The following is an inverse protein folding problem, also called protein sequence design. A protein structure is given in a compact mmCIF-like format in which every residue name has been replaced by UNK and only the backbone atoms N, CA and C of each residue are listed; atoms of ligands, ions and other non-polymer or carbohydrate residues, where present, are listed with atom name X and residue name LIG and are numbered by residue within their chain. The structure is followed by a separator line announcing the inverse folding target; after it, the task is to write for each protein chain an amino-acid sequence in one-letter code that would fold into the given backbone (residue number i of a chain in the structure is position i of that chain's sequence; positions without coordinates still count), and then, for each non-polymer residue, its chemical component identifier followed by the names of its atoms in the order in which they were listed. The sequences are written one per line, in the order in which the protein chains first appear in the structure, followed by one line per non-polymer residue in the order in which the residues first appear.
data_IF_902554056781
#
_entry.id   IF_902554056781
#
_cell.length_a   1.000
_cell.length_b   1.000
_cell.length_c   1.000
_cell.angle_alpha   90.00
_cell.angle_beta   90.00
_cell.angle_gamma   90.00
#
_symmetry.space_group_name_H-M   'P 1'
#
loop_
_entity.id
_entity.type
_entity.pdbx_description
1 polymer ?
#
# COMPACT_ATOMS: atom_id res chain seq x y z
N UNK A 1 18.22 6.78 68.27
CA UNK A 1 18.77 5.95 68.54
C UNK A 1 19.28 5.64 67.17
N UNK A 2 20.28 4.45 67.25
CA UNK A 2 20.89 4.29 66.09
C UNK A 2 21.45 5.09 65.17
N UNK A 3 23.31 4.34 64.89
CA UNK A 3 23.84 4.87 63.93
C UNK A 3 24.10 3.65 63.09
N UNK A 4 25.02 4.21 62.06
CA UNK A 4 26.47 3.41 61.46
C UNK A 4 26.10 3.03 60.43
N UNK A 5 27.18 2.00 59.41
CA UNK A 5 28.43 3.60 59.08
C UNK A 5 28.60 2.84 57.71
N UNK A 6 29.55 3.92 57.01
CA UNK A 6 30.35 3.99 55.66
C UNK A 6 31.62 3.03 56.29
N UNK A 7 32.20 1.95 55.42
CA UNK A 7 33.34 1.05 55.26
C UNK A 7 34.39 1.80 54.28
N UNK A 8 35.62 1.72 54.76
CA UNK A 8 36.76 1.82 54.39
C UNK A 8 37.72 1.21 53.24
N UNK A 9 38.45 1.73 52.14
CA UNK A 9 39.21 0.57 51.74
C UNK A 9 40.55 0.29 52.46
N UNK A 10 40.90 -0.94 51.94
CA UNK A 10 43.01 -1.40 52.56
C UNK A 10 43.26 -1.90 50.74
N UNK A 11 44.27 -1.56 50.50
CA UNK A 11 45.12 -1.88 49.71
C UNK A 11 47.17 -2.00 50.08
N UNK A 12 47.14 -3.16 49.70
CA UNK A 12 48.75 -3.58 50.54
C UNK A 12 48.38 -5.17 48.98
N UNK A 13 49.75 -5.50 48.47
CA UNK A 13 51.13 -5.18 48.38
C UNK A 13 51.75 -5.76 47.40
N UNK A 14 52.83 -5.64 46.89
CA UNK A 14 53.77 -6.71 45.65
C UNK A 14 54.52 -7.56 45.78
N UNK A 15 55.18 -7.79 45.00
CA UNK A 15 56.40 -8.80 44.79
C UNK A 15 56.12 -10.26 44.92
N UNK A 16 56.58 -11.55 44.04
CA UNK A 16 57.68 -11.06 43.37
C UNK A 16 57.93 -12.28 42.18
N UNK A 17 58.86 -12.31 41.05
CA UNK A 17 58.95 -12.98 39.64
C UNK A 17 60.07 -14.34 40.02
N UNK A 18 60.27 -15.02 38.88
CA UNK A 18 60.18 -15.38 37.38
C UNK A 18 60.11 -16.99 37.14
N UNK A 19 60.64 -17.70 35.68
CA UNK A 19 59.41 -17.17 34.53
C UNK A 19 59.70 -18.27 34.00
N UNK A 20 58.54 -19.25 32.64
CA UNK A 20 58.88 -19.80 31.81
C UNK A 20 58.46 -18.94 30.64
N UNK A 21 59.69 -19.44 29.39
CA UNK A 21 59.22 -19.03 28.48
C UNK A 21 58.63 -19.51 27.29
N UNK A 22 57.90 -18.88 26.29
CA UNK A 22 58.04 -20.08 24.45
C UNK A 22 57.47 -18.39 23.69
N UNK A 23 58.26 -17.40 22.87
CA UNK A 23 57.98 -16.63 21.82
C UNK A 23 56.66 -17.58 20.76
N UNK A 24 56.24 -16.54 20.08
CA UNK A 24 56.89 -15.80 18.89
C UNK A 24 56.36 -14.64 18.35
N UNK A 25 57.10 -13.42 18.22
CA UNK A 25 56.59 -12.52 17.02
C UNK A 25 55.87 -11.82 16.88
N UNK A 26 55.19 -10.14 17.39
CA UNK A 26 54.35 -9.50 16.00
C UNK A 26 55.66 -8.10 15.99
N UNK A 27 55.84 -8.01 14.54
CA UNK A 27 56.88 -6.70 14.68
C UNK A 27 55.69 -5.59 14.36
N UNK A 28 56.41 -4.20 14.85
CA UNK A 28 55.53 -3.41 14.87
C UNK A 28 55.67 -2.22 13.87
N UNK A 29 54.80 -1.31 13.35
CA UNK A 29 54.95 0.10 12.80
C UNK A 29 54.81 0.00 11.18
N UNK A 30 54.58 1.33 10.51
CA UNK A 30 54.02 2.48 10.75
C UNK A 30 52.65 3.08 10.53
N UNK A 31 52.52 3.99 10.77
CA UNK A 31 51.22 5.18 10.69
C UNK A 31 51.16 5.19 9.29
N UNK A 32 50.32 5.58 8.08
CA UNK A 32 50.10 6.28 6.66
C UNK A 32 48.78 6.85 6.33
N UNK A 33 48.54 7.77 6.90
CA UNK A 33 47.05 8.40 6.57
C UNK A 33 46.88 8.36 4.83
N UNK A 34 45.95 7.86 4.19
CA UNK A 34 45.17 7.56 3.18
C UNK A 34 43.54 8.26 2.87
N UNK A 35 43.70 8.94 2.51
CA UNK A 35 42.28 8.51 1.24
C UNK A 35 42.24 7.72 0.31
N UNK A 36 40.54 7.22 0.41
CA UNK A 36 40.75 5.72 -0.65
C UNK A 36 40.63 6.81 -2.13
N UNK A 37 40.96 6.08 -3.19
CA UNK A 37 41.17 6.81 -4.48
C UNK A 37 39.88 7.28 -5.36
N UNK A 38 39.52 8.17 -5.85
CA UNK A 38 38.54 7.73 -6.87
C UNK A 38 37.46 6.71 -7.41
N UNK A 39 36.72 6.33 -7.41
CA UNK A 39 36.13 4.57 -7.95
C UNK A 39 36.16 5.18 -9.36
N UNK A 40 36.54 4.53 -10.35
CA UNK A 40 36.44 4.79 -11.80
C UNK A 40 35.53 4.30 -12.22
N UNK A 41 34.58 5.17 -12.56
CA UNK A 41 32.81 4.65 -13.17
C UNK A 41 32.98 3.28 -14.68
N UNK A 42 32.79 2.86 -14.09
CA UNK A 42 32.33 1.51 -15.18
C UNK A 42 31.46 2.11 -16.39
N UNK A 43 32.07 1.39 -17.38
CA UNK A 43 31.24 1.29 -18.92
C UNK A 43 29.90 2.29 -19.05
N UNK A 44 29.61 2.49 -19.31
CA UNK A 44 28.05 2.79 -20.06
C UNK A 44 27.36 1.57 -20.85
N UNK A 45 26.99 0.97 -20.76
CA UNK A 45 25.92 0.04 -21.46
C UNK A 45 25.40 0.85 -22.60
N UNK A 46 25.58 0.50 -24.24
CA UNK A 46 25.32 1.17 -25.27
C UNK A 46 23.36 0.49 -25.70
N UNK A 47 22.83 0.94 -25.81
CA UNK A 47 21.46 0.60 -25.97
C UNK A 47 20.92 0.36 -27.41
N UNK A 48 20.66 -0.92 -28.14
CA UNK A 48 20.50 -0.99 -29.29
C UNK A 48 18.90 -1.65 -29.59
N UNK A 49 18.54 -1.32 -30.74
CA UNK A 49 16.90 -1.36 -31.02
C UNK A 49 16.77 -1.80 -32.43
N UNK A 50 16.71 -3.48 -33.06
CA UNK A 50 16.02 -3.41 -34.40
C UNK A 50 15.28 -4.38 -34.34
N UNK A 51 14.63 -5.11 -35.56
CA UNK A 51 13.24 -5.61 -36.12
C UNK A 51 14.23 -7.09 -35.84
N UNK A 52 14.11 -8.17 -35.08
CA UNK A 52 14.68 -9.23 -34.81
C UNK A 52 14.60 -10.05 -36.53
N UNK A 53 16.15 -10.30 -36.91
CA UNK A 53 16.03 -11.06 -38.27
C UNK A 53 16.26 -12.51 -38.54
N UNK A 54 15.91 -13.37 -37.23
CA UNK A 54 15.45 -14.48 -36.89
C UNK A 54 14.50 -14.88 -35.74
N UNK A 55 14.02 -16.39 -35.23
CA UNK A 55 14.04 -16.91 -34.27
C UNK A 55 15.06 -16.77 -33.40
N UNK A 56 16.22 -16.57 -33.47
CA UNK A 56 17.81 -17.42 -32.72
C UNK A 56 17.89 -16.84 -31.53
N UNK A 57 17.50 -15.53 -31.35
CA UNK A 57 17.55 -14.71 -30.05
C UNK A 57 16.40 -15.33 -29.10
N UNK A 58 16.97 -15.39 -27.67
CA UNK A 58 16.11 -15.26 -26.46
C UNK A 58 16.18 -14.35 -25.94
N UNK A 59 14.87 -14.01 -24.78
CA UNK A 59 14.49 -12.74 -23.95
C UNK A 59 15.38 -13.20 -22.51
N UNK A 60 16.61 -12.34 -22.75
CA UNK A 60 17.23 -12.20 -21.17
C UNK A 60 16.27 -12.01 -19.61
N UNK A 61 15.18 -12.01 -20.05
CA UNK A 61 14.17 -11.96 -18.58
C UNK A 61 13.25 -12.78 -18.59
N UNK A 62 12.94 -13.04 -19.28
CA UNK A 62 11.28 -14.22 -19.40
C UNK A 62 11.91 -15.23 -20.47
N UNK A 63 13.63 -15.62 -20.71
CA UNK A 63 13.62 -17.05 -21.27
C UNK A 63 13.60 -17.48 -22.37
N UNK A 64 12.09 -16.36 -23.12
CA UNK A 64 11.37 -17.08 -24.38
C UNK A 64 11.94 -16.90 -25.63
N UNK A 65 12.20 -17.43 -26.87
CA UNK A 65 12.69 -16.78 -28.37
C UNK A 65 11.41 -15.82 -28.33
N UNK A 66 12.49 -14.47 -29.00
CA UNK A 66 12.10 -13.16 -29.79
C UNK A 66 11.48 -13.90 -31.39
N UNK A 67 10.51 -13.55 -31.32
CA UNK A 67 9.59 -13.65 -32.93
C UNK A 67 10.67 -13.01 -33.94
N UNK A 68 11.20 -13.77 -35.26
CA UNK A 68 11.37 -12.95 -36.20
C UNK A 68 10.48 -12.33 -36.59
N UNK A 69 11.09 -10.90 -37.21
CA UNK A 69 10.50 -9.24 -37.40
C UNK A 69 9.49 -8.82 -36.24
N UNK A 70 9.68 -9.18 -35.32
CA UNK A 70 9.36 -8.79 -33.77
C UNK A 70 10.49 -7.27 -33.42
N UNK A 71 9.96 -6.31 -32.75
CA UNK A 71 10.68 -5.25 -32.13
C UNK A 71 11.33 -6.28 -31.04
N UNK A 72 12.38 -5.91 -31.06
CA UNK A 72 13.44 -6.11 -29.67
C UNK A 72 14.50 -5.22 -29.34
N UNK A 73 14.86 -5.14 -27.71
CA UNK A 73 15.84 -4.28 -27.43
C UNK A 73 17.09 -5.29 -27.32
N UNK A 74 18.42 -4.28 -27.48
CA UNK A 74 19.47 -5.00 -26.14
C UNK A 74 19.99 -4.04 -25.64
N UNK A 75 20.84 -4.48 -24.44
CA UNK A 75 21.95 -3.51 -23.88
C UNK A 75 23.37 -4.42 -24.37
N UNK A 76 24.17 -3.26 -24.97
CA UNK A 76 25.40 -3.75 -25.59
C UNK A 76 26.55 -3.40 -24.46
N UNK A 77 27.28 -4.11 -23.55
CA UNK A 77 28.50 -4.27 -23.13
C UNK A 77 29.58 -4.52 -23.28
N UNK A 78 30.75 -4.06 -23.61
CA UNK A 78 32.32 -4.27 -23.77
C UNK A 78 32.55 -5.72 -22.52
N UNK A 79 32.54 -6.70 -23.37
CA UNK A 79 33.68 -8.02 -22.90
C UNK A 79 34.78 -8.27 -22.50
N UNK A 80 35.83 -9.01 -21.50
CA UNK A 80 36.59 -9.37 -21.52
C UNK A 80 37.62 -9.71 -22.36
N UNK A 81 36.80 -9.75 -24.32
CA UNK A 81 37.37 -10.22 -24.99
C UNK A 81 36.84 -9.03 -26.13
N UNK A 82 37.54 -9.66 -27.73
CA UNK A 82 37.35 -8.44 -28.89
C UNK A 82 35.57 -8.69 -29.83
N UNK A 83 34.87 -9.03 -28.65
CA UNK A 83 33.69 -9.15 -29.08
C UNK A 83 32.47 -8.72 -27.82
N UNK A 84 31.95 -7.57 -28.27
CA UNK A 84 30.60 -7.21 -27.51
C UNK A 84 29.80 -8.25 -26.84
N UNK A 85 29.11 -7.69 -25.53
CA UNK A 85 27.70 -8.64 -24.71
C UNK A 85 26.63 -8.42 -24.78
N UNK A 86 26.40 -8.69 -26.14
CA UNK A 86 24.51 -8.25 -26.59
C UNK A 86 23.33 -9.20 -25.94
N UNK A 87 22.81 -7.96 -24.76
CA UNK A 87 21.54 -8.86 -24.05
C UNK A 87 20.26 -8.68 -24.75
N UNK A 88 19.81 -9.41 -25.45
CA UNK A 88 18.58 -9.08 -25.98
C UNK A 88 17.23 -9.25 -25.58
N UNK A 89 16.14 -8.71 -25.35
CA UNK A 89 15.05 -8.68 -24.77
C UNK A 89 13.59 -7.89 -26.05
N UNK A 90 12.55 -8.49 -25.33
CA UNK A 90 11.29 -8.07 -25.95
C UNK A 90 11.00 -6.86 -25.72
N UNK A 91 10.40 -5.92 -26.24
CA UNK A 91 9.98 -4.35 -25.83
C UNK A 91 9.69 -4.82 -24.82
N UNK A 92 8.50 -5.68 -23.90
CA UNK A 92 7.63 -5.50 -22.71
C UNK A 92 8.59 -5.93 -21.79
N UNK A 93 9.63 -6.26 -21.77
CA UNK A 93 10.41 -7.33 -20.75
C UNK A 93 11.86 -6.63 -21.04
N UNK A 94 12.42 -5.68 -21.00
CA UNK A 94 13.49 -4.48 -21.53
C UNK A 94 13.45 -3.67 -19.71
N UNK A 95 14.24 -3.74 -19.32
CA UNK A 95 14.48 -3.33 -17.63
C UNK A 95 15.03 -1.83 -18.45
N UNK A 96 13.85 -0.79 -18.16
CA UNK A 96 13.61 0.62 -17.79
C UNK A 96 13.99 1.12 -16.91
N UNK A 97 13.46 0.72 -15.57
CA UNK A 97 14.00 1.47 -14.50
C UNK A 97 15.02 1.24 -14.05
N UNK A 98 16.06 0.69 -15.09
CA UNK A 98 17.71 0.30 -14.58
C UNK A 98 18.68 0.78 -15.66
N UNK A 99 17.56 1.03 -16.93
CA UNK A 99 18.83 1.76 -17.59
C UNK A 99 18.03 2.63 -19.09
N UNK A 100 17.40 4.09 -18.64
CA UNK A 100 16.65 4.76 -19.26
C UNK A 100 18.09 5.59 -20.50
N UNK A 101 17.75 5.56 -21.49
CA UNK A 101 19.21 6.62 -22.44
C UNK A 101 18.30 7.52 -22.27
N UNK A 102 19.45 8.74 -22.17
CA UNK A 102 19.05 10.23 -21.94
C UNK A 102 18.70 11.06 -23.12
N UNK A 103 18.14 10.25 -24.19
CA UNK A 103 17.14 10.18 -24.79
C UNK A 103 16.67 9.07 -26.00
N UNK A 104 15.27 8.95 -26.46
CA UNK A 104 14.96 7.42 -26.97
C UNK A 104 15.67 7.82 -28.63
N UNK A 105 15.51 8.64 -29.22
CA UNK A 105 16.25 8.82 -30.09
C UNK A 105 18.27 8.49 -30.19
N UNK A 106 18.81 8.44 -28.90
CA UNK A 106 19.91 8.10 -29.03
C UNK A 106 19.78 6.60 -29.07
N UNK A 107 19.05 5.99 -29.38
CA UNK A 107 19.03 4.16 -29.17
C UNK A 107 19.74 3.89 -30.60
N UNK A 108 20.47 3.17 -30.65
CA UNK A 108 21.35 2.84 -32.37
C UNK A 108 20.51 1.79 -32.68
N UNK A 109 20.17 2.68 -34.04
CA UNK A 109 18.67 1.98 -34.94
C UNK A 109 17.32 2.40 -34.68
N UNK A 110 16.84 3.28 -33.99
CA UNK A 110 15.59 4.09 -33.39
C UNK A 110 15.32 4.48 -34.91
N UNK A 111 15.87 5.11 -35.68
CA UNK A 111 15.68 5.88 -36.82
C UNK A 111 15.57 4.74 -38.28
N UNK A 112 15.51 3.65 -37.99
CA UNK A 112 15.19 2.60 -38.73
C UNK A 112 14.21 1.46 -38.49
N UNK A 113 13.41 2.12 -37.57
CA UNK A 113 11.58 1.46 -37.03
C UNK A 113 10.69 2.08 -37.94
N UNK A 114 9.77 1.36 -37.61
CA UNK A 114 8.37 2.40 -37.60
C UNK A 114 8.36 3.20 -37.25
N UNK A 115 7.39 4.31 -37.49
CA UNK A 115 6.91 5.34 -37.05
C UNK A 115 6.25 4.74 -35.68
N UNK A 116 5.21 3.80 -35.83
CA UNK A 116 4.12 3.57 -34.39
C UNK A 116 5.28 2.88 -33.51
N UNK A 117 6.42 2.40 -33.94
CA UNK A 117 7.28 1.44 -33.14
C UNK A 117 8.30 2.37 -32.17
N UNK A 118 8.44 3.53 -32.90
CA UNK A 118 8.94 4.45 -32.49
C UNK A 118 8.27 5.09 -31.73
N UNK A 119 7.29 5.81 -31.76
CA UNK A 119 6.31 6.20 -30.90
C UNK A 119 6.26 5.44 -29.68
N UNK A 120 5.98 3.89 -29.47
CA UNK A 120 5.73 2.92 -28.48
C UNK A 120 7.02 3.30 -27.64
N UNK A 121 8.66 3.30 -28.33
CA UNK A 121 9.64 3.18 -27.36
C UNK A 121 9.69 4.91 -26.92
N UNK A 122 9.30 5.80 -27.50
CA UNK A 122 8.97 7.13 -27.06
C UNK A 122 8.51 6.59 -26.11
N UNK A 123 7.34 6.76 -25.82
CA UNK A 123 5.99 6.67 -24.42
C UNK A 123 6.90 5.56 -23.31
N UNK A 124 7.40 4.70 -23.68
CA UNK A 124 7.87 3.64 -22.96
C UNK A 124 9.29 4.54 -22.12
N UNK A 125 10.03 5.24 -22.73
CA UNK A 125 11.00 6.01 -21.90
C UNK A 125 10.74 7.27 -21.44
N UNK A 126 9.89 7.74 -22.04
CA UNK A 126 9.20 9.08 -21.26
C UNK A 126 8.34 8.85 -20.64
N UNK A 127 7.09 7.99 -20.13
CA UNK A 127 6.76 7.75 -18.93
C UNK A 127 7.52 7.74 -18.02
N UNK A 128 9.06 6.74 -17.69
CA UNK A 128 9.62 6.81 -16.75
C UNK A 128 10.51 8.21 -16.23
N UNK A 129 10.68 9.47 -17.43
CA UNK A 129 11.24 10.26 -16.80
C UNK A 129 11.10 11.58 -16.47
N UNK A 130 9.81 11.38 -16.07
CA UNK A 130 8.92 12.78 -15.73
C UNK A 130 9.17 12.71 -14.00
N UNK A 131 10.53 12.25 -13.59
CA UNK A 131 9.97 12.58 -11.91
C UNK A 131 11.65 12.86 -11.31
N UNK A 132 12.21 14.31 -12.09
CA UNK A 132 13.44 14.84 -11.42
C UNK A 132 13.23 16.20 -12.96
N UNK A 133 12.87 17.54 -12.28
CA UNK A 133 12.72 18.58 -12.22
C UNK A 133 11.69 19.48 -12.64
N UNK A 134 11.87 20.97 -12.49
CA UNK A 134 10.86 21.72 -11.10
C UNK A 134 9.95 22.68 -12.56
N UNK A 135 8.98 22.97 -12.67
CA UNK A 135 8.17 24.03 -12.35
C UNK A 135 8.31 25.36 -13.46
N UNK A 136 7.37 26.37 -13.77
CA UNK A 136 7.17 27.19 -15.28
C UNK A 136 6.85 26.37 -16.55
N UNK A 137 5.96 26.77 -16.93
CA UNK A 137 5.89 27.65 -17.20
C UNK A 137 4.02 27.68 -18.00
N UNK A 138 3.32 28.66 -18.21
CA UNK A 138 1.83 28.58 -18.30
C UNK A 138 1.14 28.36 -20.00
N UNK A 139 0.08 28.08 -20.00
CA UNK A 139 -1.42 28.42 -20.79
C UNK A 139 -1.40 27.77 -22.10
N UNK A 140 -2.56 27.46 -22.84
CA UNK A 140 -3.06 27.16 -24.16
C UNK A 140 -2.96 26.01 -25.10
N UNK A 141 -3.79 25.40 -25.00
CA UNK A 141 -5.57 25.60 -25.62
C UNK A 141 -6.44 23.74 -25.36
N UNK A 142 -7.34 23.74 -24.74
CA UNK A 142 -8.68 23.64 -25.58
C UNK A 142 -8.83 22.69 -26.58
N UNK A 143 -9.59 21.81 -26.21
CA UNK A 143 -10.85 20.95 -27.27
C UNK A 143 -10.41 20.34 -28.75
N UNK A 144 -10.83 19.23 -28.49
CA UNK A 144 -11.84 18.52 -29.11
C UNK A 144 -11.73 16.95 -29.73
N UNK A 145 -12.34 16.40 -29.54
CA UNK A 145 -14.21 15.79 -29.69
C UNK A 145 -14.70 14.85 -28.63
N UNK A 146 -15.39 14.51 -29.20
CA UNK A 146 -16.77 13.22 -28.49
C UNK A 146 -17.46 12.90 -29.60
N UNK A 147 -18.19 11.63 -29.38
CA UNK A 147 -19.01 11.43 -29.74
C UNK A 147 -18.62 9.70 -30.88
N UNK A 148 -18.86 8.18 -30.98
CA UNK A 148 -20.14 7.93 -30.98
C UNK A 148 -20.14 6.33 -31.12
N UNK A 149 -20.81 5.50 -30.46
CA UNK A 149 -21.57 4.74 -30.94
C UNK A 149 -22.04 3.55 -30.01
N UNK A 150 -23.29 3.02 -30.47
CA UNK A 150 -24.36 1.88 -29.09
C UNK A 150 -24.11 0.65 -29.94
N UNK A 151 -24.57 -0.09 -28.36
CA UNK A 151 -24.82 -1.09 -28.58
C UNK A 151 -25.00 -2.75 -29.71
N UNK A 152 -25.37 -3.77 -28.80
CA UNK A 152 -26.03 -5.66 -29.31
C UNK A 152 -24.64 -5.83 -30.05
N UNK A 153 -24.73 -7.22 -29.66
CA UNK A 153 -25.45 -8.11 -28.63
C UNK A 153 -24.98 -9.43 -28.91
N UNK A 154 -24.76 -10.56 -27.44
CA UNK A 154 -24.98 -11.70 -27.51
C UNK A 154 -24.38 -13.10 -27.71
N UNK A 155 -23.83 -13.63 -27.10
CA UNK A 155 -23.99 -15.12 -26.57
C UNK A 155 -22.39 -16.00 -27.42
N UNK A 156 -21.62 -16.29 -25.97
CA UNK A 156 -21.06 -17.62 -25.44
C UNK A 156 -20.84 -18.50 -26.25
N UNK A 157 -19.44 -18.49 -26.25
CA UNK A 157 -19.02 -20.28 -25.69
C UNK A 157 -18.37 -19.71 -24.90
N UNK A 158 -17.89 -21.12 -24.12
CA UNK A 158 -17.05 -21.60 -22.53
C UNK A 158 -16.18 -22.42 -22.42
N UNK A 159 -14.86 -22.18 -22.07
CA UNK A 159 -13.70 -22.83 -21.89
C UNK A 159 -13.33 -22.18 -20.60
N UNK A 160 -12.73 -23.04 -19.97
CA UNK A 160 -11.94 -22.62 -17.99
C UNK A 160 -10.36 -22.51 -18.66
N UNK A 161 -10.10 -21.13 -17.90
CA UNK A 161 -8.47 -21.34 -17.62
C UNK A 161 -9.22 -20.22 -16.19
N UNK A 162 -7.40 -20.23 -14.85
CA UNK A 162 -8.19 -19.63 -14.13
C UNK A 162 -8.25 -18.42 -14.05
N UNK A 163 -8.69 -17.38 -14.27
CA UNK A 163 -9.05 -16.06 -13.77
C UNK A 163 -8.01 -15.31 -12.59
N UNK A 164 -7.08 -14.41 -14.20
CA UNK A 164 -6.61 -13.60 -13.43
C UNK A 164 -7.23 -11.95 -12.62
N UNK A 165 -7.02 -11.68 -11.28
CA UNK A 165 -7.69 -11.01 -10.51
C UNK A 165 -8.44 -9.80 -11.33
N UNK A 166 -10.04 -10.56 -12.17
CA UNK A 166 -10.55 -8.87 -12.67
C UNK A 166 -10.95 -8.19 -11.85
N UNK A 167 -10.25 -6.93 -11.68
CA UNK A 167 -10.60 -5.54 -11.16
C UNK A 167 -11.49 -5.27 -11.22
N UNK A 168 -12.16 -5.04 -10.15
CA UNK A 168 -13.33 -4.27 -10.33
C UNK A 168 -13.46 -3.07 -10.54
N UNK A 169 -13.28 -2.33 -11.44
CA UNK A 169 -13.61 -0.70 -11.90
C UNK A 169 -14.76 -0.20 -11.50
N UNK A 170 -14.66 0.05 -10.06
CA UNK A 170 -15.61 1.26 -9.31
C UNK A 170 -15.96 2.82 -10.22
N UNK A 171 -16.44 2.96 -11.39
CA UNK A 171 -16.79 3.82 -11.75
C UNK A 171 -17.38 4.96 -10.53
N UNK A 172 -16.50 5.68 -9.60
CA UNK A 172 -16.63 6.71 -8.59
C UNK A 172 -16.76 7.67 -9.27
N UNK A 173 -17.70 9.05 -9.09
CA UNK A 173 -17.61 10.28 -9.95
C UNK A 173 -17.80 10.84 -8.79
N UNK A 174 -17.72 12.26 -8.38
CA UNK A 174 -18.08 13.46 -7.54
C UNK A 174 -19.22 13.80 -7.92
N UNK A 175 -19.78 13.79 -8.99
CA UNK A 175 -21.44 13.86 -9.46
C UNK A 175 -22.38 12.75 -8.43
N UNK A 176 -21.63 11.58 -8.09
CA UNK A 176 -22.25 10.69 -7.57
C UNK A 176 -22.39 10.45 -5.91
N UNK A 177 -21.67 11.77 -5.58
CA UNK A 177 -21.31 11.66 -4.14
C UNK A 177 -22.61 12.59 -3.02
N UNK A 178 -23.27 12.23 -2.09
CA UNK A 178 -24.44 12.24 -1.71
C UNK A 178 -24.36 12.89 -0.13
N UNK A 179 -24.84 14.01 0.06
CA UNK A 179 -24.70 15.02 1.50
C UNK A 179 -26.08 14.08 2.28
N UNK A 180 -26.72 13.22 1.36
CA UNK A 180 -27.62 12.01 2.46
C UNK A 180 -27.42 10.89 2.20
N UNK A 181 -27.56 10.11 3.12
CA UNK A 181 -27.72 8.62 2.94
C UNK A 181 -29.38 8.27 2.37
N UNK A 182 -30.04 8.35 1.16
CA UNK A 182 -31.48 8.38 1.20
C UNK A 182 -32.18 9.40 1.70
N UNK A 183 -33.17 8.59 3.04
CA UNK A 183 -33.77 10.00 3.82
C UNK A 183 -33.28 10.38 5.09
N UNK A 184 -32.04 9.98 5.41
CA UNK A 184 -30.82 10.22 6.55
C UNK A 184 -29.88 11.34 5.81
N UNK A 185 -29.75 12.79 6.41
CA UNK A 185 -29.15 13.62 6.20
C UNK A 185 -27.61 13.00 6.86
N UNK A 186 -26.40 13.41 6.67
CA UNK A 186 -25.15 13.10 6.77
C UNK A 186 -24.69 14.44 7.38
N UNK A 187 -23.41 14.65 8.51
CA UNK A 187 -22.95 15.63 8.65
C UNK A 187 -21.78 16.43 7.87
N UNK A 188 -21.35 17.54 7.44
CA UNK A 188 -20.73 17.68 6.37
C UNK A 188 -19.92 17.16 5.69
N UNK A 189 -18.46 16.52 6.69
CA UNK A 189 -17.20 16.09 6.09
C UNK A 189 -17.98 14.22 5.77
N UNK A 190 -19.27 14.16 6.32
CA UNK A 190 -19.52 13.04 5.72
C UNK A 190 -20.64 12.34 4.26
N UNK A 191 -20.34 11.61 3.62
CA UNK A 191 -20.55 11.41 2.33
C UNK A 191 -21.81 10.27 1.97
N UNK A 192 -22.17 9.95 1.30
CA UNK A 192 -23.24 8.77 0.47
C UNK A 192 -22.45 8.32 -1.04
N UNK A 193 -22.12 7.26 -0.95
CA UNK A 193 -21.79 6.67 -2.66
C UNK A 193 -22.45 5.19 -2.78
N UNK A 194 -23.87 5.29 -3.43
CA UNK A 194 -24.59 3.93 -3.66
C UNK A 194 -24.53 3.22 -1.81
N UNK A 195 -24.32 2.55 -1.64
CA UNK A 195 -24.18 1.40 -0.03
C UNK A 195 -23.23 1.72 0.55
N UNK A 196 -22.69 2.97 0.46
CA UNK A 196 -21.65 2.93 1.46
C UNK A 196 -21.45 4.61 1.85
N UNK A 197 -21.37 5.06 3.20
CA UNK A 197 -20.93 5.87 3.65
C UNK A 197 -19.92 6.09 4.08
N UNK A 198 -19.38 7.41 4.01
CA UNK A 198 -17.50 7.65 3.84
C UNK A 198 -17.13 8.78 4.93
N UNK A 199 -16.36 8.88 5.36
CA UNK A 199 -15.92 9.96 5.64
C UNK A 199 -14.66 10.75 4.78
N UNK A 200 -15.25 12.28 4.66
CA UNK A 200 -14.30 12.87 3.42
C UNK A 200 -13.20 13.09 3.73
N UNK A 201 -12.38 13.19 2.70
CA UNK A 201 -10.70 13.94 2.99
C UNK A 201 -10.45 14.90 4.02
N UNK A 202 -9.90 15.03 4.85
CA UNK A 202 -9.42 16.25 5.88
C UNK A 202 -8.00 16.19 5.12
N UNK A 203 -7.46 17.85 4.82
CA UNK A 203 -6.27 17.95 4.53
C UNK A 203 -5.08 17.41 6.20
N UNK A 204 -4.37 16.95 5.58
CA UNK A 204 -3.37 15.56 6.49
C UNK A 204 -3.70 14.19 6.12
N UNK A 205 -4.70 13.81 5.21
CA UNK A 205 -4.56 12.46 5.44
C UNK A 205 -3.66 11.95 4.68
N UNK A 206 -2.63 10.79 4.77
CA UNK A 206 -1.63 10.30 4.27
C UNK A 206 -2.00 9.13 3.15
N UNK A 207 -1.89 9.25 2.48
CA UNK A 207 -1.71 7.92 1.13
C UNK A 207 -0.28 7.20 1.57
N UNK A 208 -0.41 5.94 1.55
CA UNK A 208 0.57 4.99 1.41
C UNK A 208 0.55 3.81 0.58
N UNK A 209 1.48 3.15 0.48
CA UNK A 209 1.78 1.76 -0.03
C UNK A 209 1.03 1.09 1.28
N UNK A 210 1.51 1.27 2.91
CA UNK A 210 1.41 0.63 3.62
C UNK A 210 -0.06 0.24 3.82
N UNK A 211 -0.85 -0.24 4.42
CA UNK A 211 -2.54 -0.05 4.40
C UNK A 211 -2.48 -0.69 6.03
N UNK A 212 -2.41 -0.21 6.93
CA UNK A 212 -3.36 -0.96 8.27
C UNK A 212 -4.72 -1.05 8.57
N UNK A 213 -6.02 -1.92 8.12
CA UNK A 213 -7.24 -1.58 8.12
C UNK A 213 -7.76 -2.61 9.16
N UNK A 214 -9.08 -1.91 9.96
CA UNK A 214 -9.62 -2.14 10.91
C UNK A 214 -11.30 -2.60 10.76
N UNK A 215 -11.87 -3.55 11.36
CA UNK A 215 -13.47 -3.36 11.87
C UNK A 215 -13.44 -2.22 12.83
N UNK A 216 -14.73 -1.91 13.11
CA UNK A 216 -15.35 -0.97 14.66
C UNK A 216 -15.76 -1.72 15.74
N UNK A 217 -16.62 -2.27 15.28
CA UNK A 217 -17.77 -2.89 16.35
C UNK A 217 -17.21 -4.42 16.71
N UNK A 218 -16.79 -4.20 17.65
CA UNK A 218 -16.28 -5.38 18.19
C UNK A 218 -14.59 -5.84 17.95
N UNK A 219 -13.69 -4.51 17.14
CA UNK A 219 -12.22 -4.84 16.79
C UNK A 219 -11.41 -3.47 17.99
N UNK A 220 -11.86 -2.28 17.54
CA UNK A 220 -11.52 -1.08 17.73
C UNK A 220 -12.58 -0.52 19.17
N UNK A 221 -14.08 -0.91 19.07
CA UNK A 221 -14.73 -0.35 19.82
C UNK A 221 -15.13 -1.44 20.08
N UNK A 222 -16.00 -1.79 21.77
CA UNK A 222 -16.76 -2.33 22.43
C UNK A 222 -17.82 -1.67 22.45
N UNK A 223 -19.23 -2.24 21.73
CA UNK A 223 -20.50 -1.40 21.68
C UNK A 223 -21.45 -2.35 21.74
N UNK A 224 -22.70 -2.12 22.22
CA UNK A 224 -23.81 -3.20 22.15
C UNK A 224 -24.82 -3.31 21.15
N UNK A 225 -25.25 -3.60 20.49
CA UNK A 225 -26.33 -3.98 19.34
C UNK A 225 -27.60 -3.30 20.29
N UNK A 226 -28.21 -3.62 21.44
CA UNK A 226 -29.11 -3.51 22.42
C UNK A 226 -29.47 -1.54 22.80
N UNK A 227 -27.45 -1.05 22.55
CA UNK A 227 -27.48 0.18 23.43
C UNK A 227 -27.26 1.58 21.72
N UNK A 228 -28.22 2.79 21.60
CA UNK A 228 -28.25 3.14 20.52
C UNK A 228 -28.02 4.57 20.92
N UNK A 229 -26.50 5.18 20.33
CA UNK A 229 -26.53 6.62 21.10
C UNK A 229 -24.72 6.91 20.28
N UNK A 230 -24.54 8.17 19.66
CA UNK A 230 -23.03 8.51 19.84
C UNK A 230 -22.42 8.36 20.64
N UNK A 231 -21.92 7.67 21.84
CA UNK A 231 -21.59 8.08 23.24
C UNK A 231 -22.04 6.05 23.26
N UNK A 232 -22.76 5.20 23.23
CA UNK A 232 -22.85 4.12 23.28
C UNK A 232 -21.79 3.06 23.26
N UNK A 233 -20.56 3.03 23.33
CA UNK A 233 -19.21 2.25 23.57
C UNK A 233 -17.96 2.54 24.14
N UNK A 234 -17.07 1.82 24.28
CA UNK A 234 -16.05 2.02 24.76
C UNK A 234 -14.77 1.87 24.07
N UNK A 235 -13.36 1.73 24.15
CA UNK A 235 -12.55 1.06 23.30
C UNK A 235 -12.15 -0.55 23.84
N UNK A 236 -12.05 -1.21 23.20
CA UNK A 236 -11.99 -2.34 23.44
C UNK A 236 -10.87 -2.92 23.91
N UNK A 237 -9.39 -2.59 23.90
CA UNK A 237 -8.49 -2.38 24.23
C UNK A 237 -7.77 -0.95 24.75
N UNK A 238 -7.24 -0.74 26.09
CA UNK A 238 -6.58 0.64 26.55
C UNK A 238 -5.18 1.25 25.74
N UNK A 239 -4.85 0.25 24.69
CA UNK A 239 -3.77 0.55 23.99
C UNK A 239 -4.19 0.57 22.65
N UNK A 240 -5.18 0.73 21.66
CA UNK A 240 -5.46 1.46 20.81
C UNK A 240 -4.70 2.29 20.24
N UNK A 241 -5.27 3.82 20.94
CA UNK A 241 -4.63 4.65 20.47
C UNK A 241 -3.04 5.13 20.40
N UNK A 242 -2.34 4.35 21.22
CA UNK A 242 -0.90 4.36 21.09
C UNK A 242 -0.35 3.43 20.10
N UNK A 243 -1.20 2.05 19.78
CA UNK A 243 -0.49 0.95 18.46
C UNK A 243 -1.47 1.67 17.15
N UNK A 244 -2.59 2.43 16.88
CA UNK A 244 -2.95 3.49 16.29
C UNK A 244 -2.01 4.91 15.91
N UNK A 245 -1.43 5.08 16.83
CA UNK A 245 -0.37 6.69 16.41
C UNK A 245 1.06 5.64 15.97
N UNK A 246 1.26 4.74 16.86
CA UNK A 246 2.78 3.99 16.43
C UNK A 246 2.60 3.28 15.12
N UNK A 247 1.66 2.95 14.48
CA UNK A 247 1.61 2.66 13.14
C UNK A 247 1.50 3.80 12.03
N UNK A 248 0.36 5.04 12.13
CA UNK A 248 0.38 6.37 11.48
C UNK A 248 2.38 6.41 11.45
N UNK A 249 2.73 6.64 12.58
CA UNK A 249 4.25 7.44 12.37
C UNK A 249 4.96 6.31 11.53
N UNK A 250 5.00 4.46 12.04
CA UNK A 250 5.91 3.77 11.12
C UNK A 250 5.35 4.34 9.80
N UNK A 251 4.27 5.29 8.85
CA UNK A 251 3.85 5.34 7.65
C UNK A 251 3.00 4.59 7.12
N UNK A 252 2.14 3.69 7.77
CA UNK A 252 0.76 3.35 7.23
C UNK A 252 -0.29 4.14 7.66
N UNK A 253 -0.98 3.94 6.10
CA UNK A 253 -2.39 4.90 6.62
C UNK A 253 -3.32 3.36 7.11
N UNK A 254 -4.13 3.89 8.28
CA UNK A 254 -5.20 3.69 8.98
C UNK A 254 -6.42 3.38 8.24
N UNK A 255 -7.27 2.19 8.12
CA UNK A 255 -8.26 2.59 7.11
C UNK A 255 -9.50 1.87 8.10
N UNK A 256 -10.81 2.29 8.28
CA UNK A 256 -11.91 1.59 9.06
C UNK A 256 -12.75 0.97 7.82
N UNK A 257 -13.04 -0.14 8.12
CA UNK A 257 -13.82 -0.83 7.08
C UNK A 257 -14.94 -1.26 8.03
N UNK A 258 -16.56 -1.23 8.28
CA UNK A 258 -17.06 -1.56 8.96
C UNK A 258 -18.82 -1.76 7.90
N UNK A 259 -19.87 -2.60 8.56
CA UNK A 259 -20.81 -3.23 8.38
C UNK A 259 -21.84 -3.29 8.71
N UNK A 260 -22.77 -1.81 8.63
CA UNK A 260 -23.92 -1.54 8.67
C UNK A 260 -25.44 -1.67 8.43
N UNK A 261 -25.62 -3.49 8.62
CA UNK A 261 -27.31 -3.83 7.88
C UNK A 261 -28.31 -3.11 8.31
N UNK A 262 -28.19 -2.06 9.78
CA UNK A 262 -28.97 -1.48 10.29
C UNK A 262 -29.34 0.02 9.59
N UNK A 263 -28.40 0.36 9.51
CA UNK A 263 -29.19 2.03 8.42
C UNK A 263 -29.69 1.68 7.35
N UNK A 264 -29.40 0.51 6.58
CA UNK A 264 -30.48 -0.01 5.13
C UNK A 264 -31.75 -0.68 5.79
N UNK A 265 -31.74 -1.11 6.86
CA UNK A 265 -33.02 -2.01 7.21
C UNK A 265 -34.35 -0.92 8.26
N UNK A 266 -33.68 -0.50 8.80
CA UNK A 266 -34.51 0.76 10.05
C UNK A 266 -34.94 1.90 9.24
N UNK A 267 -35.77 1.83 8.39
CA UNK A 267 -36.18 2.87 7.34
C UNK A 267 -36.78 4.26 8.11
N UNK A 268 -37.63 3.57 8.90
CA UNK A 268 -38.13 4.72 10.43
C UNK A 268 -37.63 5.48 10.74
N UNK A 269 -36.23 4.80 11.40
CA UNK A 269 -35.05 5.06 12.43
C UNK A 269 -34.09 5.23 11.44
N UNK A 270 -33.73 5.45 10.40
CA UNK A 270 -32.94 5.58 9.47
C UNK A 270 -31.52 6.72 10.47
N UNK A 271 -32.00 8.22 10.33
CA UNK A 271 -31.30 8.88 10.74
C UNK A 271 -30.71 8.62 11.89
N UNK A 272 -31.32 8.13 13.04
CA UNK A 272 -31.32 7.67 14.30
C UNK A 272 -29.94 6.46 14.01
N UNK A 273 -30.36 5.93 13.41
CA UNK A 273 -29.17 4.37 13.24
C UNK A 273 -27.56 5.30 12.45
N UNK A 274 -27.67 6.22 11.72
CA UNK A 274 -26.63 6.95 11.37
C UNK A 274 -26.03 7.75 12.18
N UNK A 275 -27.05 8.96 12.73
CA UNK A 275 -26.38 9.39 14.08
C UNK A 275 -25.30 8.46 15.26
N UNK A 276 -26.17 7.16 15.58
CA UNK A 276 -25.33 6.57 16.07
C UNK A 276 -24.13 5.49 16.04
N UNK A 277 -23.83 5.52 14.63
CA UNK A 277 -22.57 5.00 14.18
C UNK A 277 -22.39 6.28 13.79
N UNK A 278 -21.84 7.12 12.76
CA UNK A 278 -21.39 8.05 12.78
C UNK A 278 -20.70 8.94 14.23
N UNK A 279 -21.72 9.04 14.94
CA UNK A 279 -21.20 10.30 16.19
C UNK A 279 -20.31 9.00 17.04
N UNK A 280 -20.70 7.74 16.86
CA UNK A 280 -19.64 6.66 17.61
C UNK A 280 -18.09 6.81 17.41
N UNK A 281 -18.08 6.70 15.70
CA UNK A 281 -16.76 7.16 14.75
C UNK A 281 -16.32 8.22 14.69
N UNK A 282 -17.03 9.34 14.72
CA UNK A 282 -16.47 10.95 15.05
C UNK A 282 -15.76 10.66 16.60
N UNK A 283 -16.42 10.37 17.42
CA UNK A 283 -16.12 10.42 19.07
C UNK A 283 -14.65 9.37 19.12
N UNK A 284 -14.65 8.25 18.30
CA UNK A 284 -14.00 7.71 18.70
C UNK A 284 -12.21 7.76 17.58
N UNK A 285 -12.61 8.60 17.14
CA UNK A 285 -11.14 9.35 15.80
C UNK A 285 -11.01 10.33 16.88
N UNK A 286 -11.30 11.39 17.64
CA UNK A 286 -11.38 12.51 18.37
C UNK A 286 -10.59 11.75 19.32
N UNK A 287 -10.98 10.47 19.91
CA UNK A 287 -10.77 9.91 21.28
C UNK A 287 -8.87 9.43 21.04
N UNK A 288 -8.85 9.16 19.39
CA UNK A 288 -7.37 8.66 19.34
C UNK A 288 -6.73 9.86 19.27
N UNK A 289 -7.39 11.24 18.71
CA UNK A 289 -6.43 12.50 18.39
C UNK A 289 -6.45 13.05 19.57
N UNK A 290 -6.89 12.74 21.07
CA UNK A 290 -6.58 13.42 21.73
C UNK A 290 -5.06 12.87 22.84
N UNK A 291 -3.80 14.35 22.63
CA UNK A 291 -2.83 13.61 23.16
C UNK A 291 -2.88 13.56 24.79
N UNK A 292 -2.45 13.13 25.31
CA UNK A 292 -2.60 12.64 26.61
C UNK A 292 -2.06 13.33 27.90
N UNK A 293 -3.37 14.31 27.94
CA UNK A 293 -2.87 14.80 29.22
C UNK A 293 -1.88 14.92 30.48
N UNK A 294 -1.32 15.25 30.25
CA UNK A 294 0.21 14.82 31.03
C UNK A 294 1.54 15.07 30.99
N UNK A 295 2.47 16.41 30.71
CA UNK A 295 3.01 17.38 31.63
C UNK A 295 3.20 18.67 29.86
N UNK A 296 3.54 19.36 30.83
CA UNK A 296 3.48 21.28 29.93
C UNK A 296 5.16 20.72 29.17
N UNK A 297 5.58 20.58 28.08
CA UNK A 297 6.63 20.78 27.20
C UNK A 297 6.72 21.73 26.09
N UNK A 298 7.36 22.92 26.16
CA UNK A 298 6.95 23.90 24.74
C UNK A 298 8.10 22.64 23.74
N UNK A 299 7.88 22.64 22.89
CA UNK A 299 8.72 22.58 21.36
C UNK A 299 7.81 22.22 20.20
N UNK A 300 8.07 22.87 19.56
CA UNK A 300 7.38 23.40 18.03
C UNK A 300 7.32 22.20 17.02
N UNK A 301 7.12 20.72 17.68
CA UNK A 301 6.32 19.98 17.10
C UNK A 301 4.70 19.77 16.68
N UNK A 302 4.72 19.76 14.88
CA UNK A 302 4.07 20.18 14.70
C UNK A 302 2.51 18.48 15.05
N UNK A 303 1.92 18.95 15.87
CA UNK A 303 0.80 17.87 16.19
C UNK A 303 0.18 17.18 14.82
N UNK A 304 0.90 15.65 14.68
CA UNK A 304 0.82 14.89 12.79
C UNK A 304 -0.75 14.56 13.79
N UNK A 305 -1.73 15.72 12.96
CA UNK A 305 -3.09 15.17 12.99
C UNK A 305 -3.40 13.97 12.26
N UNK A 306 -3.65 12.82 12.99
CA UNK A 306 -3.75 11.36 12.11
C UNK A 306 -5.44 11.09 12.05
N UNK A 307 -5.53 11.77 10.74
CA UNK A 307 -6.78 11.25 10.44
C UNK A 307 -7.00 9.97 9.33
N UNK A 308 -8.26 9.11 10.08
CA UNK A 308 -8.81 7.92 9.76
C UNK A 308 -9.72 8.24 8.54
N UNK A 309 -9.41 7.30 7.55
CA UNK A 309 -10.25 7.40 6.83
C UNK A 309 -11.83 6.40 7.24
N UNK A 310 -12.98 6.31 6.85
CA UNK A 310 -13.64 5.64 7.69
C UNK A 310 -14.61 5.05 6.36
N UNK A 311 -14.75 3.99 5.68
CA UNK A 311 -15.85 3.42 4.86
C UNK A 311 -16.95 2.27 5.76
N UNK A 312 -18.16 2.52 5.65
CA UNK A 312 -19.22 2.12 6.35
C UNK A 312 -20.09 1.45 5.23
N UNK A 313 -19.83 0.00 4.93
CA UNK A 313 -20.86 -0.55 4.10
C UNK A 313 -22.70 -1.10 4.58
N UNK A 314 -23.56 0.24 4.49
CA UNK A 314 -24.63 0.29 5.25
C UNK A 314 -25.53 -1.01 4.54
N UNK A 315 -25.71 -1.49 3.15
CA UNK A 315 -26.02 -2.49 2.66
C UNK A 315 -26.56 -3.57 3.30
N UNK A 316 -26.86 -4.57 2.65
CA UNK A 316 -27.42 -6.33 3.54
C UNK A 316 -27.16 -6.95 2.59
N UNK A 317 -26.47 -7.74 3.29
CA UNK A 317 -25.81 -9.82 2.37
C UNK A 317 -27.04 -10.53 1.88
N UNK A 318 -26.82 -11.37 0.68
CA UNK A 318 -27.65 -12.22 0.73
C UNK A 318 -28.33 -12.91 1.80
N UNK A 319 -29.42 -13.05 1.68
CA UNK A 319 -30.14 -14.10 2.81
C UNK A 319 -30.15 -15.53 2.06
N UNK A 320 -29.68 -16.65 3.12
CA UNK A 320 -29.44 -18.05 2.21
C UNK A 320 -31.23 -18.46 1.56
N UNK A 321 -31.02 -18.72 0.12
CA UNK A 321 -32.09 -18.92 -0.69
C UNK A 321 -33.09 -17.67 -0.75
N UNK A 322 -31.98 -16.23 -1.04
CA UNK A 322 -33.10 -15.51 -1.88
C UNK A 322 -32.28 -15.06 -3.03
N UNK A 323 -33.05 -14.34 -3.85
CA UNK A 323 -32.53 -14.21 -5.39
C UNK A 323 -31.59 -12.91 -5.22
N UNK A 324 -30.32 -13.29 -5.78
CA UNK A 324 -28.78 -12.75 -6.58
C UNK A 324 -29.25 -11.15 -6.34
N UNK A 325 -30.22 -10.53 -6.56
CA UNK A 325 -30.34 -9.07 -6.64
C UNK A 325 -29.90 -8.41 -5.51
N UNK A 326 -30.03 -8.54 -4.34
CA UNK A 326 -29.75 -7.85 -3.01
C UNK A 326 -28.20 -8.49 -2.70
N UNK A 327 -27.45 -8.91 -3.20
CA UNK A 327 -25.98 -8.88 -2.69
C UNK A 327 -24.72 -7.84 -2.44
N UNK A 328 -24.89 -6.92 -2.08
CA UNK A 328 -24.69 -5.56 -1.83
C UNK A 328 -22.64 -6.06 -1.73
N UNK A 329 -22.10 -5.47 -3.06
CA UNK A 329 -21.03 -5.76 -3.58
C UNK A 329 -19.69 -4.68 -2.36
N UNK A 330 -19.90 -3.84 -1.42
CA UNK A 330 -19.31 -2.95 -0.36
C UNK A 330 -19.74 -3.86 0.48
N UNK A 331 -20.50 -4.64 1.03
CA UNK A 331 -20.40 -5.57 2.53
C UNK A 331 -19.16 -6.20 2.37
N UNK A 332 -18.97 -6.35 3.71
CA UNK A 332 -17.59 -7.70 3.83
C UNK A 332 -18.77 -9.37 3.74
N UNK A 333 -17.94 -9.91 3.63
CA UNK A 333 -16.86 -10.29 2.76
C UNK A 333 -16.70 -9.80 1.82
N UNK A 334 -16.74 -8.72 0.79
CA UNK A 334 -16.65 -8.89 -0.17
C UNK A 334 -15.80 -7.44 -0.18
N UNK A 335 -14.52 -7.56 -1.61
CA UNK A 335 -13.54 -6.83 -1.49
C UNK A 335 -14.29 -5.22 -2.12
N UNK A 336 -15.52 -4.90 -1.99
CA UNK A 336 -15.78 -3.16 -2.66
C UNK A 336 -15.66 -2.37 -2.03
N UNK A 337 -15.75 -2.08 -0.52
CA UNK A 337 -14.82 -0.73 0.17
C UNK A 337 -13.74 -0.86 -0.11
N UNK A 338 -12.50 -1.44 0.09
CA UNK A 338 -11.40 -1.82 -0.29
C UNK A 338 -10.86 -1.71 -1.92
N UNK A 339 -11.59 -2.06 -2.69
CA UNK A 339 -11.19 -1.41 -4.06
C UNK A 339 -11.71 -0.33 -4.38
N UNK A 340 -12.57 0.70 -3.37
CA UNK A 340 -13.10 2.15 -3.75
C UNK A 340 -11.87 2.80 -3.24
N UNK A 341 -11.43 2.24 -1.47
CA UNK A 341 -10.41 2.60 -1.17
C UNK A 341 -9.06 2.90 -1.90
N UNK A 342 -8.74 1.86 -2.51
CA UNK A 342 -7.26 1.61 -3.34
C UNK A 342 -7.50 2.64 -4.42
N UNK A 343 -8.68 2.54 -5.48
CA UNK A 343 -8.76 3.29 -6.64
C UNK A 343 -9.18 4.71 -6.58
N UNK A 344 -10.05 5.52 -5.73
CA UNK A 344 -9.87 6.81 -5.36
C UNK A 344 -9.88 7.31 -3.85
N UNK A 345 -8.96 6.92 -3.33
CA UNK A 345 -8.61 7.43 -1.99
C UNK A 345 -7.64 7.15 -1.64
N UNK A 346 -6.39 6.55 -2.88
CA UNK A 346 -5.04 6.33 -2.11
C UNK A 346 -4.25 6.76 -3.15
N UNK A 347 -4.50 7.96 -3.98
CA UNK A 347 -4.16 8.28 -5.04
C UNK A 347 -3.28 8.18 -5.92
N UNK A 348 -3.82 6.91 -6.66
CA UNK A 348 -2.81 5.62 -7.15
C UNK A 348 -1.90 5.00 -6.57
N UNK A 349 -1.43 5.21 -5.82
CA UNK A 349 -0.22 4.45 -4.80
C UNK A 349 -0.88 3.16 -4.62
N UNK A 350 0.51 2.14 -5.11
CA UNK A 350 0.01 0.46 -5.39
C UNK A 350 0.33 0.35 -3.62
N UNK A 351 0.06 -0.40 -3.40
CA UNK A 351 -0.12 -1.41 -2.06
C UNK A 351 0.48 -2.26 -1.79
N UNK A 352 1.34 -2.58 -0.70
CA UNK A 352 2.62 -3.23 -0.43
C UNK A 352 1.42 -4.36 -0.04
N UNK A 353 1.36 -5.84 -0.27
CA UNK A 353 0.55 -7.00 -0.17
C UNK A 353 1.67 -8.08 0.35
N UNK A 354 0.73 -8.81 1.17
CA UNK A 354 1.78 -10.00 1.96
C UNK A 354 1.86 -11.11 0.36
N UNK A 355 2.93 -11.00 -0.59
CA UNK A 355 3.56 -11.88 -1.41
C UNK A 355 4.15 -13.17 -1.30
N UNK A 356 3.62 -13.87 0.17
CA UNK A 356 4.20 -14.87 0.48
C UNK A 356 3.40 -16.26 -0.61
N UNK A 357 3.30 -15.67 -1.77
CA UNK A 357 3.20 -16.74 -2.77
C UNK A 357 3.82 -16.73 -4.09
N UNK A 358 4.34 -15.83 -4.43
CA UNK A 358 5.44 -15.64 -5.63
C UNK A 358 6.79 -14.46 -5.19
N UNK A 359 7.92 -15.11 -4.46
CA UNK A 359 9.00 -14.65 -4.92
C UNK A 359 10.51 -15.18 -3.65
N UNK A 360 11.57 -16.12 -4.71
CA UNK A 360 12.22 -16.51 -3.54
C UNK A 360 13.72 -15.94 -2.76
N UNK A 361 13.43 -14.04 -2.90
CA UNK A 361 14.30 -13.38 -3.12
C UNK A 361 13.73 -12.05 -2.78
N UNK A 362 13.56 -11.69 -1.48
CA UNK A 362 13.65 -10.52 -1.22
C UNK A 362 13.79 -10.80 0.36
N UNK A 363 14.71 -9.56 0.36
CA UNK A 363 15.55 -9.22 1.72
C UNK A 363 15.07 -8.12 2.99
N UNK A 364 13.58 -7.32 2.53
CA UNK A 364 13.39 -6.71 3.53
C UNK A 364 11.84 -6.96 3.71
N UNK A 365 11.44 -8.03 4.79
CA UNK A 365 10.13 -8.30 5.28
C UNK A 365 8.98 -6.99 5.90
N UNK A 366 9.52 -5.97 5.68
CA UNK A 366 9.17 -5.09 6.87
C UNK A 366 8.41 -4.17 6.34
N UNK A 367 7.22 -4.44 5.48
CA UNK A 367 6.23 -3.63 4.95
C UNK A 367 4.69 -4.89 4.24
N UNK A 368 3.92 -5.13 4.95
CA UNK A 368 2.46 -5.84 4.27
C UNK A 368 1.57 -5.19 4.64
N UNK A 369 1.04 -4.87 4.10
CA UNK A 369 -0.61 -4.48 4.82
C UNK A 369 -1.74 -5.73 4.93
N UNK A 370 -2.47 -5.43 6.39
CA UNK A 370 -3.02 -6.48 6.92
C UNK A 370 -4.58 -5.64 7.14
N UNK A 371 -5.14 -6.70 7.94
CA UNK A 371 -6.42 -6.10 8.81
C UNK A 371 -6.64 -6.94 9.88
N UNK A 372 -7.34 -6.08 10.70
CA UNK A 372 -7.61 -6.61 11.84
C UNK A 372 -9.12 -6.52 12.26
N UNK A 373 -9.53 -7.86 12.65
CA UNK A 373 -11.36 -7.59 13.46
C UNK A 373 -11.84 -8.82 13.94
N UNK A 374 -13.03 -8.97 14.54
CA UNK A 374 -13.31 -9.59 15.79
C UNK A 374 -14.44 -11.17 14.69
N UNK A 375 -14.66 -10.75 13.32
CA UNK A 375 -15.53 -11.82 12.33
C UNK A 375 -14.77 -12.85 12.22
N UNK A 376 -13.83 -13.68 12.97
CA UNK A 376 -12.66 -15.17 12.12
C UNK A 376 -13.74 -16.14 12.08
N UNK A 377 -14.51 -16.26 12.18
CA UNK A 377 -15.67 -17.45 11.39
C UNK A 377 -15.56 -18.96 13.10
N UNK A 378 -14.78 -18.19 13.89
CA UNK A 378 -14.89 -19.26 15.68
C UNK A 378 -16.06 -19.15 16.15
N UNK A 379 -16.45 -20.41 16.91
CA UNK A 379 -17.61 -21.30 17.62
C UNK A 379 -18.03 -19.85 18.28
N UNK A 380 -17.37 -18.85 18.79
CA UNK A 380 -18.08 -17.32 19.09
C UNK A 380 -18.50 -15.99 18.95
N UNK A 381 -18.26 -16.39 17.77
CA UNK A 381 -17.98 -15.09 16.54
C UNK A 381 -19.47 -15.31 15.96
N UNK A 382 -19.87 -13.78 15.59
CA UNK A 382 -20.72 -13.49 15.11
C UNK A 382 -20.91 -13.95 13.41
N UNK A 383 -19.94 -13.99 12.60
CA UNK A 383 -19.61 -14.46 11.89
C UNK A 383 -18.17 -14.45 11.37
N UNK A 384 -17.73 -15.00 10.06
CA UNK A 384 -17.02 -15.00 9.14
C UNK A 384 -16.12 -14.00 8.15
N UNK A 385 -16.86 -12.63 8.32
CA UNK A 385 -16.96 -11.41 7.57
C UNK A 385 -15.54 -11.27 7.20
N UNK A 386 -14.92 -10.83 8.45
CA UNK A 386 -13.46 -10.34 8.42
C UNK A 386 -12.55 -10.94 7.87
N UNK A 387 -12.42 -12.39 8.47
CA UNK A 387 -11.20 -12.86 8.06
C UNK A 387 -11.52 -13.64 6.38
N UNK A 388 -12.15 -13.56 5.96
CA UNK A 388 -12.90 -13.47 4.59
C UNK A 388 -13.05 -12.24 3.84
N UNK A 389 -12.83 -10.95 4.76
CA UNK A 389 -12.65 -9.95 4.09
C UNK A 389 -11.29 -9.94 3.20
N UNK A 390 -10.44 -10.09 4.41
CA UNK A 390 -8.45 -10.24 3.92
C UNK A 390 -8.13 -11.16 3.08
N UNK A 391 -8.55 -12.05 3.26
CA UNK A 391 -9.03 -13.28 1.92
C UNK A 391 -8.76 -13.30 0.53
N UNK A 392 -10.20 -12.32 0.71
CA UNK A 392 -10.32 -12.36 -0.46
C UNK A 392 -9.58 -11.00 -1.26
N UNK A 393 -9.17 -9.85 -0.59
CA UNK A 393 -8.22 -8.41 -0.82
C UNK A 393 -6.94 -9.54 -1.28
N UNK A 394 -5.96 -10.51 -0.23
CA UNK A 394 -4.88 -11.19 -0.18
C UNK A 394 -4.38 -10.35 1.16
N UNK A 395 -4.90 -10.10 2.42
CA UNK A 395 -4.19 -9.16 3.37
C UNK A 395 -4.01 -9.64 4.40
N UNK A 396 -2.58 -9.83 4.91
CA UNK A 396 -2.80 -10.54 6.49
C UNK A 396 -3.79 -9.84 7.33
N UNK A 397 -4.52 -11.14 8.05
CA UNK A 397 -4.93 -11.32 8.89
C UNK A 397 -4.97 -11.25 10.37
N UNK A 398 -5.34 -10.16 11.45
CA UNK A 398 -5.45 -10.34 12.70
C UNK A 398 -6.33 -10.38 13.17
N UNK A 399 -6.36 -10.80 14.21
CA UNK A 399 -7.71 -10.70 15.66
C UNK A 399 -7.09 -9.74 16.52
N UNK A 400 -8.37 -8.95 17.00
CA UNK A 400 -7.90 -7.71 17.98
C UNK A 400 -7.50 -8.11 19.39
N UNK A 401 -7.69 -9.30 19.95
CA UNK A 401 -7.04 -9.78 20.92
C UNK A 401 -5.47 -9.94 21.48
N UNK A 402 -5.43 -10.43 19.90
CA UNK A 402 -3.82 -11.24 19.45
C UNK A 402 -2.91 -9.46 19.15
N UNK A 403 -3.60 -8.81 18.44
CA UNK A 403 -2.93 -7.42 17.84
C UNK A 403 -2.81 -6.44 18.63
N UNK A 404 -3.65 -6.21 19.88
CA UNK A 404 -4.26 -5.00 20.26
C UNK A 404 -3.61 -5.36 22.16
N UNK A 405 -4.03 -6.60 22.38
CA UNK A 405 -3.69 -6.57 23.65
C UNK A 405 -2.12 -6.54 24.44
#
# INVERSE_FOLDING_TARGET
MLRFPNFFAVNVGRSNLPPLLLSVSAAASPSGNRNPPPLLMAPRDSMVAEYAKSNRSSCKACSKAIEGKSLRLALVSKGNGPYDVVKWHHLHCFPVASHSPSSPQAIKGFSSLKSSDQEALIKLFSENGKSEEKVHQATEEVENELQETEEHDSKRTKLWTPDVKAAVSIKFSVSDVNSKYKDATLLPKWKAFQTVIFLERDDGLRDSSKIAAFDFDGCLAKTDVKRVGANEWTLMHSSIPDKLQSLYNDGYKLVIFTNESNIERWKNKRQVAVDSKVGRLNNFIERVKVPVQGFLRQSNHVHAECNLPVFIACGVGLKSGADKKNDDAFRKPKPGMWHLMEQHFNSGIVIDMDQLFFLPFSSSIDAISFYVGDAAGRKSDHSDADIKFAEAIGLKFYLPEDYFA
#
